data_IF_534354720562
#
_entry.id   IF_534354720562
#
_cell.length_a   1.000
_cell.length_b   1.000
_cell.length_c   1.000
_cell.angle_alpha   90.00
_cell.angle_beta   90.00
_cell.angle_gamma   90.00
#
_symmetry.space_group_name_H-M   'P 1'
#
loop_
_entity.id
_entity.type
_entity.pdbx_description
1 polymer ?
#
# COMPACT_ATOMS: atom_id res chain seq x y z
N UNK A 1 3.97 13.79 4.23
CA UNK A 1 4.78 14.20 5.35
C UNK A 1 3.73 13.94 6.60
N UNK A 2 2.77 14.66 6.64
CA UNK A 2 2.05 14.95 7.73
C UNK A 2 1.30 13.84 7.62
N UNK A 3 0.53 13.02 6.92
CA UNK A 3 -0.22 12.00 7.00
C UNK A 3 0.32 10.48 7.27
N UNK A 4 1.52 10.42 6.64
CA UNK A 4 2.15 9.45 6.64
C UNK A 4 2.65 9.51 8.35
N UNK A 5 2.99 10.88 8.99
CA UNK A 5 3.48 10.73 10.86
C UNK A 5 2.31 10.76 11.09
N UNK A 6 1.36 10.87 10.74
CA UNK A 6 -0.30 10.74 11.34
C UNK A 6 -0.61 9.13 11.17
N UNK A 7 -0.34 8.52 10.62
CA UNK A 7 -0.31 6.79 10.69
C UNK A 7 0.35 6.48 10.77
N UNK A 8 1.31 6.31 10.97
CA UNK A 8 2.89 5.81 11.71
C UNK A 8 2.61 6.16 13.20
N UNK A 9 1.54 7.39 13.96
CA UNK A 9 1.95 7.23 15.64
C UNK A 9 0.85 6.83 15.75
N UNK A 10 -0.39 6.53 14.92
CA UNK A 10 -1.32 6.09 14.75
C UNK A 10 -1.36 3.78 15.59
N UNK A 11 -0.36 3.75 14.64
CA UNK A 11 0.07 2.34 14.32
C UNK A 11 0.55 2.06 15.97
N UNK A 12 1.50 3.17 15.85
CA UNK A 12 2.31 2.64 17.26
C UNK A 12 1.68 2.78 18.37
N UNK A 13 0.84 3.65 18.31
CA UNK A 13 -0.16 3.99 19.71
C UNK A 13 -0.67 2.44 20.18
N UNK A 14 -1.56 2.02 18.67
CA UNK A 14 -2.56 0.67 18.66
C UNK A 14 -0.85 -0.30 19.23
N UNK A 15 0.25 -0.27 18.38
CA UNK A 15 1.28 -1.20 19.14
C UNK A 15 1.42 -1.37 20.29
N UNK A 16 1.40 -0.15 20.76
CA UNK A 16 1.40 0.09 22.57
C UNK A 16 0.25 -0.80 23.35
N UNK A 17 -1.15 -0.54 22.84
CA UNK A 17 -1.84 -1.23 23.49
C UNK A 17 -2.07 -2.72 23.25
N UNK A 18 -1.55 -3.33 21.89
CA UNK A 18 -1.46 -4.74 22.01
C UNK A 18 -0.45 -5.57 22.86
N UNK A 19 0.85 -4.21 22.97
CA UNK A 19 2.10 -4.39 23.65
C UNK A 19 2.17 -5.12 24.85
N UNK A 20 0.59 -4.15 25.70
CA UNK A 20 0.28 -4.19 27.45
C UNK A 20 -0.19 -5.40 27.11
N UNK A 21 -0.84 -6.13 26.58
CA UNK A 21 -1.36 -7.79 26.64
C UNK A 21 -0.07 -8.60 26.31
N UNK A 22 0.67 -7.93 25.12
CA UNK A 22 1.70 -9.34 24.71
C UNK A 22 2.92 -9.18 26.28
N UNK A 23 2.94 -8.28 26.84
CA UNK A 23 3.68 -8.35 27.86
C UNK A 23 2.76 -8.96 29.03
N UNK A 24 1.70 -9.71 29.22
CA UNK A 24 0.54 -10.06 30.22
C UNK A 24 -0.34 -8.85 30.97
N UNK A 25 -0.45 -7.98 30.74
CA UNK A 25 -1.65 -6.95 30.88
C UNK A 25 -2.53 -7.75 31.12
N UNK A 26 -3.41 -7.35 31.97
CA UNK A 26 -4.43 -7.79 31.75
C UNK A 26 -6.27 -6.72 32.12
N UNK A 27 -5.63 -5.40 32.56
CA UNK A 27 -6.06 -4.09 32.22
C UNK A 27 -7.29 -4.09 31.06
N UNK A 28 -8.90 -4.06 31.40
CA UNK A 28 -9.61 -3.90 30.24
C UNK A 28 -10.10 -5.38 28.98
N UNK A 29 -9.65 -6.67 29.61
CA UNK A 29 -10.28 -7.41 29.15
C UNK A 29 -11.39 -7.99 29.37
N UNK A 30 -12.29 -8.29 28.28
CA UNK A 30 -13.54 -8.53 29.15
C UNK A 30 -14.06 -10.26 28.79
N UNK A 31 -12.64 -10.62 29.65
CA UNK A 31 -12.72 -12.17 30.07
C UNK A 31 -11.60 -12.86 30.55
N UNK A 32 -11.58 -13.92 30.43
CA UNK A 32 -10.34 -14.60 31.01
C UNK A 32 -9.69 -15.48 29.77
N UNK A 33 -8.07 -15.32 29.20
CA UNK A 33 -7.86 -16.66 27.90
C UNK A 33 -7.76 -17.80 28.80
N UNK A 34 -8.28 -18.78 27.95
CA UNK A 34 -8.26 -19.68 28.21
C UNK A 34 -6.52 -20.66 28.05
N UNK A 35 -5.45 -19.93 27.65
CA UNK A 35 -3.91 -20.03 27.72
C UNK A 35 -3.33 -18.62 27.62
N UNK A 36 -3.15 -18.24 29.03
CA UNK A 36 -2.21 -16.71 28.79
C UNK A 36 -0.99 -17.29 28.16
N UNK A 37 -0.84 -18.02 27.44
CA UNK A 37 0.83 -17.93 26.68
C UNK A 37 0.62 -17.82 25.16
N UNK A 38 -0.62 -18.85 25.07
CA UNK A 38 -1.60 -18.45 23.57
C UNK A 38 -1.67 -16.69 23.20
N UNK A 39 -2.68 -16.33 24.40
CA UNK A 39 -3.06 -15.10 24.60
C UNK A 39 -1.78 -14.12 24.11
N UNK A 40 -0.71 -13.94 25.21
CA UNK A 40 0.54 -13.53 25.11
C UNK A 40 1.30 -13.46 23.37
N UNK A 41 1.09 -14.70 22.39
CA UNK A 41 1.48 -14.94 21.78
C UNK A 41 1.01 -14.27 20.49
N UNK A 42 -0.26 -14.17 20.62
CA UNK A 42 -1.12 -13.82 19.69
C UNK A 42 -1.03 -12.19 19.59
N UNK A 43 -1.12 -11.46 20.73
CA UNK A 43 -0.55 -10.51 20.75
C UNK A 43 0.47 -9.89 20.45
N UNK A 44 1.95 -10.37 20.42
CA UNK A 44 3.25 -10.16 20.69
C UNK A 44 3.13 -10.56 18.70
N UNK A 45 2.70 -11.03 18.11
CA UNK A 45 2.34 -11.24 16.97
C UNK A 45 1.36 -9.93 16.07
N UNK A 46 0.17 -9.77 16.35
CA UNK A 46 -0.33 -8.63 16.47
C UNK A 46 0.94 -6.99 16.46
N UNK A 47 1.43 -7.11 17.69
CA UNK A 47 2.64 -6.38 17.72
C UNK A 47 3.72 -5.85 16.33
N UNK A 48 4.37 -7.28 16.29
CA UNK A 48 5.11 -7.45 15.13
C UNK A 48 4.42 -6.55 13.86
N UNK A 49 3.15 -6.99 13.32
CA UNK A 49 2.68 -6.53 12.55
C UNK A 49 2.21 -4.81 12.42
N UNK A 50 2.06 -4.06 13.55
CA UNK A 50 1.54 -3.22 14.08
C UNK A 50 2.55 -2.35 13.55
N UNK A 51 3.71 -3.06 13.92
CA UNK A 51 5.73 -2.12 14.38
C UNK A 51 5.36 -1.94 12.49
N UNK A 52 5.43 -3.00 11.66
CA UNK A 52 5.45 -3.19 10.28
C UNK A 52 4.70 -2.39 9.54
N UNK A 53 3.56 -2.06 9.85
CA UNK A 53 2.51 -1.14 9.33
C UNK A 53 3.10 0.36 9.66
N UNK A 54 3.57 0.48 10.91
CA UNK A 54 4.33 1.95 11.62
C UNK A 54 5.19 2.08 10.62
N UNK A 55 5.82 1.47 10.15
CA UNK A 55 7.62 1.52 9.38
C UNK A 55 6.83 2.08 7.86
N UNK A 56 6.14 1.09 7.45
CA UNK A 56 5.74 0.98 5.55
C UNK A 56 5.57 2.42 5.69
N UNK A 57 4.91 3.62 6.03
CA UNK A 57 4.92 4.85 5.53
C UNK A 57 5.94 5.44 5.26
N UNK A 58 7.10 5.30 6.07
CA UNK A 58 8.34 6.17 6.11
C UNK A 58 9.05 5.26 4.89
N UNK A 59 9.19 3.76 5.19
CA UNK A 59 10.27 3.32 4.05
C UNK A 59 9.74 3.12 2.47
N UNK A 60 8.48 3.54 2.37
CA UNK A 60 7.81 3.87 1.27
C UNK A 60 8.32 5.49 0.52
N UNK A 61 8.84 6.21 1.29
CA UNK A 61 8.99 7.69 0.85
C UNK A 61 10.52 7.61 0.11
N UNK A 62 11.27 6.90 0.13
CA UNK A 62 12.62 6.90 -0.72
C UNK A 62 12.11 6.25 -2.21
N UNK A 63 11.16 5.35 -2.04
CA UNK A 63 10.69 4.68 -3.09
C UNK A 63 9.81 5.49 -4.06
N UNK A 64 8.93 6.65 -3.38
CA UNK A 64 8.61 7.17 -4.29
C UNK A 64 9.30 8.49 -5.40
N UNK A 65 10.64 8.48 -5.14
CA UNK A 65 11.39 8.60 -6.03
C UNK A 65 11.91 8.06 -7.57
N UNK A 66 11.74 6.92 -7.13
CA UNK A 66 11.47 5.49 -8.22
C UNK A 66 10.44 5.42 -8.97
N UNK A 67 10.46 5.99 -9.79
CA UNK A 67 8.60 6.05 -10.96
C UNK A 67 8.96 4.85 -11.48
N UNK A 68 9.16 3.39 -11.00
CA UNK A 68 9.17 2.22 -11.52
C UNK A 68 8.28 1.14 -11.03
N UNK A 69 8.50 -0.14 -11.61
CA UNK A 69 7.40 -1.46 -10.85
C UNK A 69 7.61 -1.07 -9.47
N UNK A 70 8.62 -0.89 -8.88
CA UNK A 70 8.55 -0.47 -7.22
C UNK A 70 7.63 0.14 -6.48
N UNK A 71 7.50 1.10 -7.08
CA UNK A 71 6.25 2.52 -7.24
C UNK A 71 5.01 1.55 -7.12
N UNK A 72 5.10 1.25 -7.94
CA UNK A 72 3.54 -0.23 -8.41
C UNK A 72 3.02 -0.43 -7.55
N UNK A 73 4.13 -1.64 -7.20
CA UNK A 73 4.16 -2.38 -5.75
C UNK A 73 3.60 -1.84 -4.93
N UNK A 74 4.41 -0.49 -4.43
CA UNK A 74 4.62 0.07 -3.37
C UNK A 74 2.37 0.42 -3.04
N UNK A 75 2.56 1.02 -3.93
CA UNK A 75 0.88 1.64 -4.14
C UNK A 75 -0.22 0.53 -4.09
N UNK A 76 0.23 -0.86 -4.56
CA UNK A 76 -0.60 -1.93 -4.81
C UNK A 76 -0.34 -2.52 -2.98
N UNK A 77 0.28 -2.21 -3.09
CA UNK A 77 0.80 -3.08 -1.28
C UNK A 77 -0.31 -2.00 -0.15
N UNK A 78 0.02 -0.42 -0.28
CA UNK A 78 -0.90 0.31 0.58
C UNK A 78 -1.98 0.36 0.07
N UNK A 79 -2.61 -0.02 -1.36
CA UNK A 79 -3.96 0.04 -1.47
C UNK A 79 -4.98 -1.56 -0.92
N UNK A 80 -4.03 -2.28 -1.12
CA UNK A 80 -4.34 -3.59 0.01
C UNK A 80 -4.47 -3.62 1.63
N UNK A 81 -3.61 -2.62 2.10
CA UNK A 81 -3.42 -2.68 3.39
C UNK A 81 -4.91 -1.79 3.83
N UNK A 82 -5.18 -0.42 2.76
CA UNK A 82 -6.14 0.55 3.39
C UNK A 82 -7.45 -0.78 3.28
N UNK A 83 -7.77 -1.33 1.96
CA UNK A 83 -8.90 -1.86 1.75
C UNK A 83 -9.49 -3.06 3.15
N UNK A 84 -8.17 -3.93 3.62
CA UNK A 84 -7.85 -4.77 4.23
C UNK A 84 -8.21 -4.46 5.74
N UNK A 85 -7.91 -3.36 6.13
CA UNK A 85 -8.21 -2.31 7.39
C UNK A 85 -9.81 -2.03 7.47
N UNK A 86 -10.09 -1.20 5.88
CA UNK A 86 -11.44 -0.61 6.34
C UNK A 86 -12.51 -1.50 5.86
N UNK A 87 -12.09 -3.34 5.13
CA UNK A 87 -13.48 -4.02 5.46
C UNK A 87 -12.96 -4.46 6.86
N UNK A 88 -12.01 -4.96 7.55
CA UNK A 88 -12.11 -5.30 8.68
C UNK A 88 -13.18 -4.79 9.37
N UNK A 89 -12.87 -3.13 9.75
CA UNK A 89 -13.55 -2.44 10.58
C UNK A 89 -15.04 -2.30 10.33
N UNK A 90 -15.38 -2.49 8.81
CA UNK A 90 -16.87 -2.61 8.77
C UNK A 90 -17.62 -3.72 8.94
N UNK A 91 -16.83 -4.82 8.50
CA UNK A 91 -17.71 -6.05 8.82
C UNK A 91 -17.54 -6.21 10.17
N UNK A 92 -16.40 -6.26 11.17
CA UNK A 92 -16.29 -5.95 12.36
C UNK A 92 -17.59 -5.63 13.59
N UNK A 93 -17.35 -4.20 12.96
CA UNK A 93 -18.51 -2.99 13.36
C UNK A 93 -20.15 -3.28 13.16
N UNK A 94 -20.27 -3.56 12.38
CA UNK A 94 -21.25 -4.50 11.74
C UNK A 94 -21.92 -5.45 12.68
N UNK A 95 -20.86 -6.74 12.44
CA UNK A 95 -20.88 -7.45 13.71
C UNK A 95 -21.03 -7.22 15.07
N UNK A 96 -21.11 -6.79 15.85
CA UNK A 96 -20.37 -6.09 16.51
C UNK A 96 -22.13 -5.20 16.92
N UNK A 97 -22.30 -4.37 16.16
CA UNK A 97 -23.80 -3.82 15.87
C UNK A 97 -24.95 -4.68 16.28
N UNK A 98 -25.13 -5.61 15.58
CA UNK A 98 -26.34 -6.62 15.67
C UNK A 98 -26.14 -7.11 16.48
N UNK A 99 -24.90 -7.97 17.29
CA UNK A 99 -24.85 -8.87 18.51
C UNK A 99 -25.08 -8.41 19.69
N UNK A 100 -24.76 -6.95 19.67
CA UNK A 100 -25.24 -6.21 21.25
C UNK A 100 -26.94 -6.43 21.66
N UNK A 101 -27.75 -6.24 20.44
CA UNK A 101 -29.03 -6.54 20.57
C UNK A 101 -29.53 -7.94 20.30
N UNK A 102 -28.51 -8.52 20.13
CA UNK A 102 -28.84 -10.04 20.49
C UNK A 102 -29.74 -10.64 18.59
N UNK A 103 -29.31 -10.18 17.54
CA UNK A 103 -29.60 -10.10 16.22
C UNK A 103 -28.66 -10.64 15.33
N UNK A 104 -27.64 -11.13 15.78
CA UNK A 104 -26.25 -12.44 15.45
C UNK A 104 -25.14 -12.59 16.76
N UNK A 105 -24.87 -14.05 16.91
CA UNK A 105 -24.58 -14.72 18.01
C UNK A 105 -23.13 -14.98 17.40
N UNK A 106 -22.07 -14.62 18.26
CA UNK A 106 -21.01 -14.48 17.99
C UNK A 106 -20.12 -15.21 18.83
N UNK A 107 -19.62 -16.69 17.74
CA UNK A 107 -18.93 -17.87 18.60
C UNK A 107 -17.37 -17.05 19.08
N UNK A 108 -17.12 -17.08 20.29
CA UNK A 108 -15.91 -17.24 20.84
C UNK A 108 -15.50 -18.48 21.19
N UNK A 109 -14.37 -18.52 20.45
CA UNK A 109 -13.80 -20.10 20.62
C UNK A 109 -12.97 -20.33 21.99
N UNK A 110 -13.39 -21.12 22.22
CA UNK A 110 -13.52 -21.54 23.93
C UNK A 110 -11.82 -22.03 23.73
N UNK A 111 -10.63 -22.27 22.64
CA UNK A 111 -9.51 -22.82 22.82
C UNK A 111 -8.83 -21.61 23.24
N UNK A 112 -9.75 -20.20 22.93
CA UNK A 112 -8.91 -18.70 23.11
C UNK A 112 -9.61 -18.02 24.37
N UNK A 113 -10.29 -18.42 25.06
CA UNK A 113 -11.16 -17.59 25.96
C UNK A 113 -12.14 -18.70 26.81
N UNK A 114 -11.88 -18.98 28.12
CA UNK A 114 -11.86 -19.59 29.29
C UNK A 114 -13.55 -19.03 29.55
N UNK A 115 -13.66 -17.69 30.23
CA UNK A 115 -14.98 -16.90 29.85
C UNK A 115 -14.59 -16.09 29.33
N UNK A 116 -15.64 -15.04 29.03
CA UNK A 116 -15.74 -14.08 28.41
C UNK A 116 -17.30 -13.43 28.20
N UNK A 117 -17.48 -11.68 28.46
CA UNK A 117 -18.51 -10.74 28.28
C UNK A 117 -18.30 -10.70 27.19
N UNK A 118 -19.53 -11.27 26.13
CA UNK A 118 -19.72 -11.00 25.00
C UNK A 118 -20.09 -9.61 24.60
N UNK A 119 -21.05 -9.07 25.59
CA UNK A 119 -21.77 -7.19 25.47
C UNK A 119 -20.28 -6.35 25.86
N UNK A 120 -19.38 -6.79 26.38
CA UNK A 120 -17.73 -5.87 26.92
C UNK A 120 -17.12 -6.15 25.69
N UNK A 121 -16.98 -7.36 25.00
CA UNK A 121 -15.88 -7.31 24.07
C UNK A 121 -16.49 -6.71 22.95
N UNK A 122 -17.93 -6.98 22.41
CA UNK A 122 -18.51 -6.40 21.11
C UNK A 122 -18.60 -4.53 21.30
N UNK A 123 -18.42 -4.17 22.52
CA UNK A 123 -18.41 -2.71 23.12
C UNK A 123 -17.06 -2.02 22.89
N UNK A 124 -15.64 -3.02 23.07
CA UNK A 124 -14.31 -2.97 23.45
C UNK A 124 -14.32 -3.02 21.70
N UNK A 125 -14.63 -3.69 21.14
CA UNK A 125 -14.43 -3.86 19.41
C UNK A 125 -15.02 -2.90 18.52
N UNK A 126 -15.83 -2.48 19.09
CA UNK A 126 -17.06 -1.22 18.25
C UNK A 126 -16.07 0.96 18.80
N UNK A 127 -15.81 0.10 19.85
CA UNK A 127 -15.51 1.92 20.30
C UNK A 127 -13.84 1.92 20.08
N UNK A 128 -13.18 0.58 20.26
CA UNK A 128 -11.50 0.77 20.21
C UNK A 128 -11.09 0.52 18.67
N UNK A 129 -11.11 -1.28 18.43
CA UNK A 129 -10.48 -1.70 17.69
C UNK A 129 -10.78 -1.08 15.92
N UNK A 130 -12.14 -1.21 16.09
CA UNK A 130 -12.66 -0.89 15.04
C UNK A 130 -12.58 0.08 14.49
N UNK A 131 -13.10 1.32 15.11
CA UNK A 131 -12.25 2.79 14.43
C UNK A 131 -10.94 2.96 14.45
N UNK A 132 -10.09 2.30 15.10
CA UNK A 132 -8.65 2.27 14.97
C UNK A 132 -8.17 1.62 13.71
N UNK A 133 -8.66 0.39 13.41
CA UNK A 133 -8.34 0.06 11.83
C UNK A 133 -8.96 0.83 10.68
N UNK A 134 -9.98 1.94 10.32
CA UNK A 134 -10.94 2.24 10.33
C UNK A 134 -9.82 3.07 9.55
N UNK A 135 -9.68 4.09 10.64
CA UNK A 135 -8.74 5.52 10.58
C UNK A 135 -7.60 4.97 9.60
N UNK A 136 -6.99 4.10 10.57
CA UNK A 136 -5.48 3.20 9.89
C UNK A 136 -5.69 3.45 8.26
N UNK A 137 -6.93 2.33 8.14
CA UNK A 137 -6.78 2.07 6.75
C UNK A 137 -6.92 3.45 5.69
N UNK A 138 -8.15 4.49 6.26
CA UNK A 138 -8.12 5.45 5.57
C UNK A 138 -7.17 6.49 5.32
N UNK A 139 -5.67 6.64 6.52
CA UNK A 139 -4.77 7.25 6.24
C UNK A 139 -3.40 6.55 5.20
N UNK A 140 -3.80 5.02 5.42
CA UNK A 140 -3.19 4.16 4.10
C UNK A 140 -3.45 4.77 3.04
N UNK A 141 -5.04 5.20 2.35
CA UNK A 141 -5.91 5.43 1.46
C UNK A 141 -5.22 6.99 0.73
N UNK A 142 -5.13 7.37 2.12
CA UNK A 142 -4.92 8.87 1.77
C UNK A 142 -3.16 9.31 1.59
N UNK A 143 -2.63 8.43 1.93
CA UNK A 143 -1.12 8.23 1.38
C UNK A 143 -1.00 9.01 -0.05
N UNK A 144 0.49 9.70 -0.26
CA UNK A 144 0.51 10.67 -1.54
C UNK A 144 0.21 10.30 -2.55
N UNK A 145 0.44 8.84 -2.78
CA UNK A 145 0.35 8.27 -4.02
C UNK A 145 -1.18 7.40 -4.55
N UNK A 146 -2.19 7.75 -3.97
CA UNK A 146 -3.51 6.69 -3.99
C UNK A 146 -4.28 8.17 -4.81
N UNK A 147 -3.76 9.66 -4.62
CA UNK A 147 -4.23 10.83 -5.40
C UNK A 147 -3.62 10.99 -6.76
N UNK A 148 -3.26 10.43 -7.08
CA UNK A 148 -2.48 10.36 -8.84
C UNK A 148 -2.61 9.44 -9.41
N UNK A 149 -3.47 8.34 -9.58
CA UNK A 149 -4.05 7.43 -10.11
C UNK A 149 -5.14 8.30 -11.21
N UNK A 150 -4.80 9.35 -12.10
CA UNK A 150 -6.45 9.63 -12.83
C UNK A 150 -6.84 8.75 -14.06
N UNK A 151 -5.94 7.66 -14.13
CA UNK A 151 -6.55 6.76 -15.21
C UNK A 151 -7.21 5.19 -15.09
N UNK A 152 -8.11 5.57 -14.04
CA UNK A 152 -8.92 4.46 -14.00
C UNK A 152 -10.20 5.30 -13.72
N UNK A 153 -10.48 6.15 -13.37
CA UNK A 153 -12.15 6.91 -13.74
C UNK A 153 -11.86 6.92 -15.18
N UNK A 154 -12.73 6.33 -16.40
CA UNK A 154 -13.12 6.76 -17.52
C UNK A 154 -13.46 7.97 -17.90
N UNK A 155 -12.59 9.27 -18.06
CA UNK A 155 -13.30 9.92 -18.77
C UNK A 155 -13.16 9.66 -20.58
N UNK A 156 -14.10 9.14 -21.05
CA UNK A 156 -14.44 9.08 -22.69
C UNK A 156 -14.73 10.36 -23.16
N UNK A 157 -13.30 11.48 -23.12
CA UNK A 157 -13.29 12.29 -23.93
C UNK A 157 -12.28 12.12 -25.18
N UNK A 158 -13.27 12.42 -26.06
CA UNK A 158 -13.07 11.94 -27.51
C UNK A 158 -11.16 12.17 -27.65
N UNK A 159 -10.45 11.78 -28.29
CA UNK A 159 -9.18 12.03 -28.97
C UNK A 159 -9.24 13.06 -29.55
N UNK A 160 -8.44 14.33 -29.36
CA UNK A 160 -7.93 15.29 -30.01
C UNK A 160 -7.25 15.15 -31.81
N UNK A 161 -8.43 15.44 -32.41
CA UNK A 161 -8.32 15.33 -33.74
C UNK A 161 -7.31 16.24 -34.16
N UNK A 162 -6.12 14.97 -34.54
CA UNK A 162 -4.88 15.39 -35.48
C UNK A 162 -5.00 16.81 -35.99
N UNK A 163 -4.32 17.96 -36.08
CA UNK A 163 -4.95 19.59 -36.37
C UNK A 163 -4.06 19.34 -37.93
N UNK A 164 -4.83 19.34 -38.56
CA UNK A 164 -4.80 18.81 -40.26
C UNK A 164 -3.88 19.75 -40.78
N UNK A 165 -2.37 19.95 -40.78
CA UNK A 165 -1.65 21.22 -41.37
C UNK A 165 -2.29 21.16 -43.06
N UNK A 166 -2.76 22.10 -43.32
CA UNK A 166 -2.85 22.68 -44.16
C UNK A 166 -2.02 22.82 -45.24
N UNK A 167 -1.14 22.24 -45.74
CA UNK A 167 -0.51 22.43 -46.81
C UNK A 167 -0.76 23.53 -47.95
N UNK A 168 -0.06 24.74 -48.17
CA UNK A 168 -0.45 25.28 -49.07
C UNK A 168 0.09 24.90 -50.52
N UNK A 169 -0.06 24.81 -51.42
CA UNK A 169 0.53 24.35 -52.95
C UNK A 169 0.94 25.92 -53.35
N UNK A 170 2.59 26.25 -53.47
CA UNK A 170 2.83 26.92 -54.68
C UNK A 170 4.05 26.80 -54.68
N UNK A 171 4.79 26.23 -55.97
CA UNK A 171 5.26 26.19 -57.01
C UNK A 171 6.29 27.56 -56.94
N UNK A 172 7.52 27.06 -57.40
CA UNK A 172 8.13 26.49 -58.31
C UNK A 172 9.51 27.26 -58.70
N UNK A 173 10.49 26.55 -59.29
CA UNK A 173 11.37 27.50 -60.35
C UNK A 173 12.79 28.04 -60.02
N UNK A 174 14.07 26.97 -60.47
CA UNK A 174 15.34 28.12 -60.55
C UNK A 174 16.52 27.73 -59.76
N UNK A 175 17.44 26.98 -59.91
CA UNK A 175 18.79 26.58 -60.83
C UNK A 175 19.29 25.93 -60.54
N UNK A 176 20.08 25.09 -61.06
CA UNK A 176 20.93 24.62 -61.68
C UNK A 176 22.80 24.44 -60.84
N UNK A 177 23.38 23.17 -60.62
CA UNK A 177 24.34 22.89 -61.24
C UNK A 177 25.69 22.92 -60.66
N UNK A 178 26.69 22.13 -60.80
CA UNK A 178 27.94 22.09 -60.17
C UNK A 178 28.69 20.99 -59.35
N UNK A 179 28.75 19.94 -59.96
CA UNK A 179 30.48 18.95 -60.43
C UNK A 179 31.14 19.29 -59.14
N UNK A 180 31.60 18.15 -58.93
CA UNK A 180 32.04 16.54 -59.55
C UNK A 180 33.34 16.30 -58.41
N UNK A 181 33.28 15.03 -58.53
CA UNK A 181 34.56 14.28 -58.18
C UNK A 181 35.22 14.69 -56.98
N UNK A 182 36.29 13.60 -56.05
CA UNK A 182 36.82 12.18 -55.91
C UNK A 182 37.09 11.47 -54.99
N UNK A 183 37.87 10.36 -54.91
CA UNK A 183 38.62 9.31 -54.31
C UNK A 183 38.79 9.17 -52.85
N UNK A 184 38.70 8.68 -52.13
CA UNK A 184 39.67 7.52 -52.02
C UNK A 184 39.08 6.85 -50.69
N UNK A 185 38.96 5.27 -50.66
CA UNK A 185 39.52 4.52 -50.57
C UNK A 185 41.01 4.44 -49.31
N UNK A 186 40.65 3.87 -48.09
CA UNK A 186 42.00 3.47 -47.28
C UNK A 186 41.69 2.56 -45.95
N UNK A 187 42.02 0.68 -46.52
CA UNK A 187 42.01 -0.21 -45.52
C UNK A 187 43.01 0.49 -44.37
N UNK A 188 42.55 -0.52 -43.42
CA UNK A 188 43.27 -0.58 -42.56
C UNK A 188 42.75 -1.69 -41.23
N UNK A 189 43.33 -2.35 -41.66
CA UNK A 189 43.02 -4.13 -40.60
C UNK A 189 43.53 -4.22 -39.77
N UNK A 190 43.34 -4.75 -38.11
CA UNK A 190 43.78 -5.40 -37.24
C UNK A 190 42.69 -5.83 -36.33
N UNK A 191 43.75 -7.56 -36.30
CA UNK A 191 43.23 -8.22 -35.66
C UNK A 191 43.98 -8.22 -34.60
N UNK A 192 43.41 -8.03 -33.24
CA UNK A 192 43.50 -8.37 -31.80
C UNK A 192 42.40 -9.61 -31.19
N UNK A 193 43.35 -10.49 -30.64
CA UNK A 193 43.01 -11.89 -30.16
C UNK A 193 42.80 -11.24 -28.40
N UNK A 194 42.06 -11.93 -27.75
CA UNK A 194 41.91 -11.97 -26.08
C UNK A 194 41.20 -13.16 -25.55
N UNK A 195 41.23 -14.53 -25.26
CA UNK A 195 40.85 -15.58 -24.78
C UNK A 195 41.35 -14.97 -23.45
N UNK A 196 40.18 -15.27 -22.43
CA UNK A 196 40.77 -15.96 -21.01
C UNK A 196 39.42 -16.25 -19.95
N UNK A 197 39.63 -17.28 -20.06
CA UNK A 197 38.44 -18.06 -19.03
C UNK A 197 39.10 -17.52 -17.88
N UNK A 198 38.45 -17.90 -16.77
CA UNK A 198 39.31 -18.30 -15.42
C UNK A 198 38.00 -18.37 -14.20
N UNK A 199 37.65 -19.48 -13.60
CA UNK A 199 37.56 -19.82 -13.03
C UNK A 199 35.83 -19.74 -12.19
#
# INVERSE_FOLDING_TARGET
MLASTAVSLWSLFYTGYRGYYAAGGTWFLPGRPADPAQFRLINAAAVIILVVAAVTPFAILPLWQRRGVVWRAALGLCWTVAVGCVMHALINATQRILSLPGLLHIEYRASVWASINTRTTDLQDLLFNEPWFLLEGLGFADSPGSRWAPGLTGAGGPAPRPRRRSASPSSACSQRSGSSASSSSSDADSPGRGRSSFA
#
